data_IF_936087217679
#
_entry.id   IF_936087217679
#
_cell.length_a   1.000
_cell.length_b   1.000
_cell.length_c   1.000
_cell.angle_alpha   90.00
_cell.angle_beta   90.00
_cell.angle_gamma   90.00
#
_symmetry.space_group_name_H-M   'P 1'
#
loop_
_entity.id
_entity.type
_entity.pdbx_description
1 polymer ?
#
# COMPACT_ATOMS: atom_id res chain seq x y z
N UNK A 1 0.37 44.48 17.28
CA UNK A 1 1.04 45.95 17.62
C UNK A 1 1.55 44.85 19.25
N UNK A 2 2.83 45.14 19.72
CA UNK A 2 3.46 44.69 20.84
C UNK A 2 2.67 45.46 22.23
N UNK A 3 2.22 44.42 23.13
CA UNK A 3 1.99 44.55 24.44
C UNK A 3 2.45 45.20 25.28
N UNK A 4 2.36 46.44 25.63
CA UNK A 4 2.87 46.55 26.94
C UNK A 4 3.33 46.06 28.15
N UNK A 5 2.45 45.07 28.26
CA UNK A 5 2.33 44.05 29.25
C UNK A 5 3.41 42.88 29.53
N UNK A 6 4.23 42.46 30.33
CA UNK A 6 5.26 41.50 30.24
C UNK A 6 5.06 39.96 30.12
N UNK A 7 3.96 39.90 30.19
CA UNK A 7 2.98 38.56 30.99
C UNK A 7 3.22 38.17 28.82
N UNK A 8 1.65 39.26 28.30
CA UNK A 8 1.55 38.91 27.34
C UNK A 8 2.80 38.54 26.00
N UNK A 9 3.73 39.33 26.36
CA UNK A 9 5.43 39.30 25.68
C UNK A 9 5.69 37.59 25.51
N UNK A 10 5.65 37.16 27.13
CA UNK A 10 6.35 35.95 27.00
C UNK A 10 5.51 34.60 26.41
N UNK A 11 3.99 35.25 26.41
CA UNK A 11 3.11 33.93 25.70
C UNK A 11 3.70 33.81 24.21
N UNK A 12 3.65 35.59 23.78
CA UNK A 12 3.47 35.41 22.29
C UNK A 12 4.80 35.30 21.80
N UNK A 13 5.72 34.58 22.54
CA UNK A 13 6.99 34.20 22.82
C UNK A 13 7.24 32.95 22.33
N UNK A 14 6.95 32.42 23.39
CA UNK A 14 6.28 30.95 23.87
C UNK A 14 5.64 30.27 22.54
N UNK A 15 4.73 31.19 22.11
CA UNK A 15 3.73 30.67 20.56
C UNK A 15 4.29 30.84 19.35
N UNK A 16 5.72 31.83 18.91
CA UNK A 16 6.47 32.16 18.50
C UNK A 16 7.98 30.85 18.18
N UNK A 17 7.67 30.36 19.20
CA UNK A 17 8.84 29.33 19.69
C UNK A 17 8.33 28.22 18.92
N UNK A 18 6.87 27.80 20.05
CA UNK A 18 6.24 26.78 18.93
C UNK A 18 5.98 26.51 17.58
N UNK A 19 5.62 27.47 17.03
CA UNK A 19 5.14 28.30 15.88
C UNK A 19 6.75 27.41 14.87
N UNK A 20 7.85 28.03 15.34
CA UNK A 20 9.02 27.75 15.18
C UNK A 20 9.74 26.88 14.77
N UNK A 21 9.09 26.24 15.86
CA UNK A 21 9.30 24.67 16.47
C UNK A 21 8.67 23.57 14.88
N UNK A 22 7.23 23.89 15.51
CA UNK A 22 6.19 23.31 14.21
C UNK A 22 6.83 23.58 12.82
N UNK A 23 7.20 24.81 12.24
CA UNK A 23 7.49 25.19 10.93
C UNK A 23 8.93 24.66 10.54
N UNK A 24 9.72 24.05 12.03
CA UNK A 24 11.21 23.83 11.46
C UNK A 24 11.01 21.93 11.29
N UNK A 25 10.42 21.80 12.06
CA UNK A 25 10.06 19.73 11.43
C UNK A 25 9.57 19.69 10.47
N UNK A 26 8.55 20.71 9.68
CA UNK A 26 8.85 20.44 8.50
C UNK A 26 9.54 20.93 6.97
N UNK A 27 10.73 21.93 7.41
CA UNK A 27 11.86 22.21 6.74
C UNK A 27 12.95 21.20 6.61
N UNK A 28 13.02 20.31 7.89
CA UNK A 28 14.28 19.18 8.14
C UNK A 28 14.06 18.54 7.10
N UNK A 29 15.02 18.06 6.51
CA UNK A 29 15.85 16.90 5.35
C UNK A 29 14.95 15.84 5.92
N UNK A 30 14.18 14.72 5.03
CA UNK A 30 13.81 13.49 4.87
C UNK A 30 15.17 12.74 5.19
N UNK A 31 15.42 11.70 5.72
CA UNK A 31 16.18 10.66 6.26
C UNK A 31 15.61 9.16 5.79
N UNK A 32 16.24 8.58 5.56
CA UNK A 32 15.75 6.77 5.44
C UNK A 32 15.32 6.39 7.01
N UNK A 33 15.64 6.54 7.71
CA UNK A 33 14.70 6.10 9.06
C UNK A 33 13.47 6.84 9.39
N UNK A 34 13.14 8.16 8.60
CA UNK A 34 11.83 8.77 8.60
C UNK A 34 10.58 7.57 7.63
N UNK A 35 11.50 7.24 6.71
CA UNK A 35 10.55 6.44 5.66
C UNK A 35 10.64 5.40 6.23
N UNK A 36 11.22 4.32 6.98
CA UNK A 36 11.33 3.25 7.56
C UNK A 36 10.16 3.16 8.79
N UNK A 37 10.15 4.12 9.93
CA UNK A 37 9.40 4.00 10.95
C UNK A 37 7.67 4.74 10.48
N UNK A 38 7.76 5.37 9.38
CA UNK A 38 6.23 5.57 8.65
C UNK A 38 5.66 4.00 8.39
N UNK A 39 6.58 3.17 7.48
CA UNK A 39 6.51 2.23 6.38
C UNK A 39 6.13 1.38 7.72
N UNK A 40 6.91 1.13 8.75
CA UNK A 40 6.89 0.12 9.80
C UNK A 40 5.11 0.63 10.86
N UNK A 41 5.15 1.51 10.73
CA UNK A 41 4.13 2.26 11.53
C UNK A 41 2.88 2.22 10.83
N UNK A 42 2.55 2.03 9.30
CA UNK A 42 1.41 2.15 8.85
C UNK A 42 0.94 0.54 8.35
N UNK A 43 2.49 -0.48 8.55
CA UNK A 43 2.07 -1.82 8.54
C UNK A 43 1.32 -2.47 9.69
N UNK A 44 1.74 -1.75 10.25
CA UNK A 44 1.42 -2.38 12.11
C UNK A 44 0.08 -1.63 12.30
N UNK A 45 -0.81 -0.27 11.64
CA UNK A 45 -1.58 -0.24 11.52
C UNK A 45 -2.54 -1.30 10.66
N UNK A 46 -2.43 -1.48 9.53
CA UNK A 46 -2.99 -1.84 8.35
C UNK A 46 -2.73 -3.41 9.21
N UNK A 47 -2.40 -4.24 9.64
CA UNK A 47 -1.90 -5.37 10.63
C UNK A 47 -2.98 -5.18 11.44
N UNK A 48 -3.06 -4.53 12.30
CA UNK A 48 -4.05 -4.48 13.67
C UNK A 48 -5.47 -4.16 12.99
N UNK A 49 -5.29 -3.42 12.16
CA UNK A 49 -6.78 -2.95 11.74
C UNK A 49 -7.29 -4.50 10.86
N UNK A 50 -6.56 -5.25 10.06
CA UNK A 50 -6.84 -6.95 9.41
C UNK A 50 -6.78 -7.33 10.72
N UNK A 51 -6.70 -7.71 11.61
CA UNK A 51 -6.85 -8.49 12.87
C UNK A 51 -8.06 -8.00 13.57
N UNK A 52 -8.48 -6.97 14.14
CA UNK A 52 -10.12 -5.99 14.55
C UNK A 52 -11.10 -6.84 13.00
N UNK A 53 -11.01 -6.40 11.69
CA UNK A 53 -12.04 -7.07 10.97
C UNK A 53 -11.87 -8.47 10.75
N UNK A 54 -10.96 -9.67 10.83
CA UNK A 54 -11.16 -10.76 11.35
C UNK A 54 -11.66 -11.46 12.19
N UNK A 55 -11.53 -10.64 13.35
CA UNK A 55 -12.73 -10.87 14.55
C UNK A 55 -13.99 -10.74 14.48
N UNK A 56 -14.10 -9.45 14.36
CA UNK A 56 -15.26 -8.74 14.54
C UNK A 56 -16.59 -8.91 13.70
N UNK A 57 -16.05 -8.60 12.38
CA UNK A 57 -16.71 -8.85 11.24
C UNK A 57 -17.39 -10.39 10.98
N UNK A 58 -18.81 -10.68 11.14
CA UNK A 58 -19.09 -11.90 11.19
C UNK A 58 -20.03 -12.15 9.41
N UNK A 59 -20.44 -13.26 9.01
CA UNK A 59 -20.43 -13.81 8.03
C UNK A 59 -21.75 -13.42 7.60
N UNK A 60 -22.08 -12.51 7.00
CA UNK A 60 -23.39 -11.68 6.46
C UNK A 60 -23.16 -11.23 5.01
N UNK A 61 -24.82 -11.41 4.39
CA UNK A 61 -24.33 -11.90 3.47
C UNK A 61 -24.37 -9.71 2.58
N UNK A 62 -24.23 -8.92 3.09
CA UNK A 62 -24.24 -7.68 3.30
C UNK A 62 -22.22 -7.54 3.06
N UNK A 63 -21.22 -8.20 3.53
CA UNK A 63 -20.43 -8.00 3.56
C UNK A 63 -19.63 -8.09 2.16
N UNK A 64 -20.40 -8.68 0.65
CA UNK A 64 -19.71 -8.65 -0.23
C UNK A 64 -20.34 -7.57 -1.05
N UNK A 65 -20.93 -6.49 -0.97
CA UNK A 65 -21.15 -5.52 -1.28
C UNK A 65 -20.04 -3.75 -0.53
N UNK A 66 -19.75 -4.47 1.05
CA UNK A 66 -18.95 -3.96 1.81
C UNK A 66 -17.93 -3.80 0.92
N UNK A 67 -17.45 -5.58 0.62
CA UNK A 67 -15.57 -5.08 0.04
C UNK A 67 -15.79 -4.61 -1.24
N UNK A 68 -16.62 -5.05 -1.75
CA UNK A 68 -16.66 -4.18 -3.45
C UNK A 68 -16.72 -2.65 -3.00
N UNK A 69 -17.61 -1.83 -1.88
CA UNK A 69 -17.68 -0.38 -2.05
C UNK A 69 -16.17 -0.34 -1.27
N UNK A 70 -15.76 -0.87 -0.10
CA UNK A 70 -14.23 -0.60 0.33
C UNK A 70 -13.28 -0.98 -0.64
N UNK A 71 -12.67 -1.71 -1.50
CA UNK A 71 -12.49 -1.82 -2.57
C UNK A 71 -12.36 -0.36 -3.81
N UNK A 72 -13.67 -0.35 -3.84
CA UNK A 72 -13.38 0.43 -5.11
C UNK A 72 -12.48 2.32 -4.02
N UNK A 73 -13.20 2.26 -2.55
CA UNK A 73 -12.52 3.55 -2.30
C UNK A 73 -11.24 3.34 -1.76
N UNK A 74 -10.48 2.28 -1.96
CA UNK A 74 -9.23 1.90 -1.48
C UNK A 74 -8.76 2.54 -2.98
N UNK A 75 -8.92 1.86 -4.12
CA UNK A 75 -8.48 2.40 -5.47
C UNK A 75 -8.72 3.41 -5.79
N UNK A 76 -9.84 4.49 -5.54
CA UNK A 76 -9.49 6.01 -5.44
C UNK A 76 -8.58 6.64 -4.75
N UNK A 77 -8.51 6.40 -3.33
CA UNK A 77 -7.51 6.64 -2.39
C UNK A 77 -6.12 6.35 -3.06
N UNK A 78 -5.57 5.18 -3.64
CA UNK A 78 -4.35 5.26 -3.83
C UNK A 78 -4.67 6.10 -5.33
N UNK A 79 -5.30 5.63 -6.58
CA UNK A 79 -4.89 7.15 -7.27
C UNK A 79 -5.15 8.36 -7.26
N UNK A 80 -5.55 8.89 -5.86
CA UNK A 80 -6.19 10.15 -5.39
C UNK A 80 -4.27 10.95 -4.91
N UNK A 81 -3.98 9.78 -3.91
CA UNK A 81 -2.89 9.99 -3.24
C UNK A 81 -1.52 9.80 -4.22
N UNK A 82 -1.36 8.98 -4.85
CA UNK A 82 -0.61 8.77 -6.29
C UNK A 82 -0.61 10.09 -7.49
N UNK A 83 -1.40 10.44 -7.83
CA UNK A 83 -1.75 11.42 -8.87
C UNK A 83 -1.15 12.63 -8.27
N UNK A 84 -1.99 12.79 -7.22
CA UNK A 84 -1.99 14.17 -6.27
C UNK A 84 -0.42 14.25 -5.59
N UNK A 85 0.42 13.40 -5.63
CA UNK A 85 1.64 13.59 -4.57
C UNK A 85 1.12 13.61 -2.95
N UNK A 86 0.40 13.36 -2.56
CA UNK A 86 0.10 13.95 -1.12
C UNK A 86 0.99 13.36 -0.66
N UNK A 87 1.55 14.44 0.71
CA UNK A 87 2.31 14.03 1.61
C UNK A 87 1.51 14.23 2.86
N UNK A 88 0.22 14.64 3.21
CA UNK A 88 -0.32 14.72 4.09
C UNK A 88 -0.45 13.33 4.78
N UNK A 89 -0.43 12.90 6.00
CA UNK A 89 -0.56 11.34 6.88
C UNK A 89 -1.84 11.57 6.63
N UNK A 90 -3.08 12.15 6.44
CA UNK A 90 -4.32 11.90 6.83
C UNK A 90 -4.95 10.83 5.97
N UNK A 91 -4.54 11.35 5.13
CA UNK A 91 -5.34 10.24 3.59
C UNK A 91 -4.41 8.71 3.52
N UNK A 92 -2.63 9.05 3.95
CA UNK A 92 -2.33 7.95 3.84
C UNK A 92 -2.68 6.76 4.62
N UNK A 93 -2.65 7.46 5.83
CA UNK A 93 -3.19 6.41 7.31
C UNK A 93 -4.93 6.24 6.95
N UNK A 94 -5.49 6.81 6.62
CA UNK A 94 -6.94 6.14 6.28
C UNK A 94 -6.70 5.34 4.88
N UNK A 95 -6.28 5.48 4.04
CA UNK A 95 -5.97 4.36 3.11
C UNK A 95 -4.98 3.36 3.93
N UNK A 96 -4.36 3.31 4.54
CA UNK A 96 -3.84 1.87 5.34
C UNK A 96 -5.04 1.30 6.31
N UNK A 97 -5.42 1.75 6.99
CA UNK A 97 -7.14 1.45 7.95
C UNK A 97 -8.16 0.17 6.63
N UNK A 98 -8.32 1.63 5.81
CA UNK A 98 -9.15 0.79 4.44
C UNK A 98 -8.82 -0.74 4.23
N UNK A 99 -7.44 -0.93 4.05
CA UNK A 99 -6.91 -2.04 3.04
C UNK A 99 -6.49 -2.82 3.96
N UNK A 100 -6.47 -2.24 5.67
CA UNK A 100 -6.39 -3.72 6.52
C UNK A 100 -7.39 -3.67 7.18
N UNK A 101 -8.51 -3.08 7.08
CA UNK A 101 -10.08 -4.40 6.76
C UNK A 101 -10.69 -4.98 5.80
N UNK A 102 -10.08 -4.54 4.89
CA UNK A 102 -10.65 -5.08 3.29
C UNK A 102 -9.81 -6.52 3.72
N UNK A 103 -8.27 -6.35 3.89
CA UNK A 103 -7.40 -7.58 3.72
C UNK A 103 -7.87 -8.61 4.73
N UNK A 104 -8.07 -8.00 6.10
CA UNK A 104 -8.87 -9.13 7.48
C UNK A 104 -10.00 -9.76 6.88
N UNK A 105 -11.00 -9.49 6.18
CA UNK A 105 -11.93 -9.87 5.88
C UNK A 105 -11.43 -10.90 4.75
N UNK A 106 -11.06 -10.28 3.64
CA UNK A 106 -10.50 -11.13 2.61
C UNK A 106 -10.09 -12.52 3.25
N UNK A 107 -8.97 -12.32 3.82
CA UNK A 107 -7.86 -12.97 4.47
C UNK A 107 -8.53 -14.25 5.08
N UNK A 108 -9.23 -13.72 5.92
CA UNK A 108 -10.82 -14.97 6.98
C UNK A 108 -10.87 -15.78 5.76
N UNK A 109 -11.85 -15.07 4.99
CA UNK A 109 -12.77 -15.68 3.55
C UNK A 109 -11.63 -16.94 3.02
N UNK A 110 -10.17 -16.58 2.46
CA UNK A 110 -9.53 -17.50 2.12
C UNK A 110 -8.46 -18.98 3.00
N UNK A 111 -8.80 -18.08 4.74
CA UNK A 111 -8.22 -19.32 5.42
C UNK A 111 -9.38 -20.17 5.49
N UNK A 112 -10.44 -19.93 5.86
CA UNK A 112 -11.74 -20.90 5.93
C UNK A 112 -11.42 -21.84 5.01
N UNK A 113 -11.33 -21.53 3.65
CA UNK A 113 -10.90 -22.60 2.24
C UNK A 113 -9.93 -23.11 2.25
N UNK A 114 -8.83 -22.53 2.49
CA UNK A 114 -7.50 -23.13 2.52
C UNK A 114 -6.43 -22.79 3.88
N UNK A 115 -6.62 -23.46 4.75
CA UNK A 115 -5.87 -23.74 5.80
C UNK A 115 -4.39 -23.25 5.88
N UNK A 116 -4.01 -22.19 6.88
CA UNK A 116 -2.39 -21.76 6.57
C UNK A 116 -2.24 -21.10 5.48
N UNK A 117 -3.06 -20.35 4.91
CA UNK A 117 -2.70 -19.72 3.22
C UNK A 117 -2.10 -18.04 3.60
N UNK A 118 -2.72 -17.76 4.72
CA UNK A 118 -2.76 -16.32 5.00
C UNK A 118 -0.84 -16.17 5.53
N UNK A 119 -0.68 -17.56 6.28
CA UNK A 119 0.73 -16.96 6.75
C UNK A 119 2.01 -17.34 5.99
N UNK A 120 1.44 -18.13 4.96
CA UNK A 120 2.61 -17.87 3.83
C UNK A 120 2.55 -16.86 2.63
N UNK A 121 1.42 -16.70 2.65
CA UNK A 121 1.03 -14.91 1.61
C UNK A 121 1.93 -14.04 2.76
N UNK A 122 1.77 -14.01 4.00
CA UNK A 122 2.47 -12.68 4.72
C UNK A 122 3.83 -12.98 4.59
N UNK A 123 4.61 -14.19 4.80
CA UNK A 123 6.03 -14.57 4.96
C UNK A 123 6.43 -14.29 3.27
N UNK A 124 5.59 -14.66 2.19
CA UNK A 124 6.05 -14.70 1.05
C UNK A 124 6.30 -13.09 0.61
N UNK A 125 5.24 -12.37 0.71
CA UNK A 125 5.36 -10.92 0.82
C UNK A 125 6.51 -10.19 2.11
N UNK A 126 6.74 -10.46 2.76
CA UNK A 126 7.82 -10.09 3.53
C UNK A 126 8.92 -10.37 3.05
N UNK A 127 8.96 -11.86 2.68
CA UNK A 127 10.67 -12.47 1.85
C UNK A 127 10.89 -12.12 0.59
N UNK A 128 9.94 -11.88 -0.53
CA UNK A 128 10.20 -11.02 -1.15
C UNK A 128 10.41 -9.52 -1.46
N UNK A 129 9.63 -8.56 -0.43
CA UNK A 129 10.31 -7.82 -0.22
C UNK A 129 11.59 -7.17 0.54
N UNK A 130 12.25 -8.18 1.75
CA UNK A 130 13.50 -8.56 2.14
C UNK A 130 14.33 -8.78 0.76
N UNK A 131 14.13 -9.75 0.27
CA UNK A 131 14.45 -9.99 -0.94
C UNK A 131 15.00 -8.84 -2.04
N UNK A 132 14.01 -8.00 -2.40
CA UNK A 132 14.12 -6.92 -3.00
C UNK A 132 15.17 -5.89 -2.22
N UNK A 133 14.68 -5.64 -1.03
CA UNK A 133 15.16 -4.35 -0.35
C UNK A 133 17.41 -4.86 -0.28
N UNK A 134 17.32 -6.34 -0.09
CA UNK A 134 18.93 -6.93 -0.30
C UNK A 134 19.77 -7.02 -1.59
N UNK A 135 18.99 -6.97 -2.58
CA UNK A 135 19.45 -6.57 -3.89
C UNK A 135 19.42 -5.51 -4.23
N UNK A 136 18.68 -4.83 -4.16
CA UNK A 136 18.95 -3.18 -4.15
C UNK A 136 20.42 -2.54 -3.51
N UNK A 137 20.03 -2.97 -2.45
CA UNK A 137 20.99 -2.51 -1.25
C UNK A 137 22.57 -2.80 -1.73
N UNK A 138 23.13 -4.19 -1.64
CA UNK A 138 23.58 -4.49 -3.05
C UNK A 138 23.99 -4.32 -4.02
N UNK A 139 23.49 -3.39 -4.93
CA UNK A 139 23.61 -2.90 -5.82
C UNK A 139 23.65 -3.84 -7.05
N UNK A 140 22.86 -4.54 -7.12
CA UNK A 140 23.05 -6.11 -8.08
C UNK A 140 22.05 -5.47 -9.30
N UNK A 141 20.51 -4.50 -8.64
CA UNK A 141 19.72 -4.20 -9.72
C UNK A 141 19.67 -2.94 -9.59
N UNK A 142 19.95 -1.79 -10.52
CA UNK A 142 19.31 -0.80 -10.78
C UNK A 142 18.21 -0.30 -11.16
N UNK A 143 17.67 1.11 -10.95
CA UNK A 143 16.38 1.35 -11.06
C UNK A 143 16.65 2.21 -12.48
N UNK A 144 16.36 1.67 -13.61
CA UNK A 144 16.97 2.13 -14.68
C UNK A 144 15.53 2.94 -15.61
N UNK A 145 15.37 3.77 -16.05
CA UNK A 145 14.06 4.59 -16.99
C UNK A 145 13.62 3.67 -17.86
N UNK A 146 14.15 2.47 -18.39
CA UNK A 146 13.54 1.37 -19.07
C UNK A 146 12.87 0.33 -17.97
N UNK A 147 13.07 -0.43 -16.92
CA UNK A 147 12.80 -0.65 -15.98
C UNK A 147 11.48 0.00 -15.77
N UNK A 148 11.63 1.33 -15.00
CA UNK A 148 10.48 2.11 -14.93
C UNK A 148 9.55 2.39 -15.14
N UNK A 149 9.75 2.50 -17.03
CA UNK A 149 8.47 2.24 -17.67
C UNK A 149 7.69 0.72 -18.25
N UNK A 150 8.69 0.35 -17.60
CA UNK A 150 8.45 -1.18 -18.17
C UNK A 150 7.39 -1.97 -16.52
N UNK A 151 7.81 -1.69 -15.51
CA UNK A 151 6.72 -1.61 -14.78
C UNK A 151 5.81 -0.50 -14.19
N UNK A 152 5.64 0.38 -14.73
CA UNK A 152 4.51 1.36 -14.52
C UNK A 152 3.52 0.52 -15.63
N UNK A 153 4.09 0.71 -16.45
CA UNK A 153 3.19 0.02 -17.98
C UNK A 153 2.31 -1.68 -17.57
N UNK A 154 3.15 -2.13 -16.90
CA UNK A 154 2.53 -3.41 -16.59
C UNK A 154 1.76 -3.66 -15.58
N UNK A 155 2.18 -2.58 -14.29
CA UNK A 155 1.00 -2.61 -13.14
C UNK A 155 0.27 -1.65 -13.91
N UNK A 156 -0.19 -0.74 -14.62
CA UNK A 156 -1.21 0.39 -15.04
C UNK A 156 -2.21 -1.03 -15.83
N UNK A 157 -1.64 -1.77 -16.83
CA UNK A 157 -2.10 -3.11 -17.69
C UNK A 157 -3.18 -3.67 -16.09
N UNK A 158 -2.88 -4.14 -15.10
CA UNK A 158 -2.92 -4.96 -14.23
C UNK A 158 -4.38 -4.15 -13.06
N UNK A 159 -3.68 -3.03 -12.87
CA UNK A 159 -4.77 -1.81 -12.52
C UNK A 159 -5.98 -1.76 -13.24
N UNK A 160 -6.05 -1.37 -14.82
CA UNK A 160 -6.95 -1.50 -15.70
C UNK A 160 -7.86 -2.92 -15.66
N UNK A 161 -7.29 -3.91 -15.79
CA UNK A 161 -7.87 -5.20 -15.83
C UNK A 161 -8.56 -5.19 -14.04
N UNK A 162 -7.72 -5.03 -13.22
CA UNK A 162 -8.90 -4.91 -11.96
C UNK A 162 -10.17 -4.39 -11.89
N UNK A 163 -9.57 -2.89 -12.60
CA UNK A 163 -11.23 -2.00 -12.26
C UNK A 163 -11.90 -2.47 -13.41
N UNK A 164 -12.06 -2.88 -14.72
CA UNK A 164 -12.90 -3.65 -15.32
C UNK A 164 -13.34 -4.85 -15.14
N UNK A 165 -12.59 -5.67 -14.34
CA UNK A 165 -13.35 -7.16 -13.54
C UNK A 165 -14.41 -6.45 -12.30
N UNK A 166 -13.76 -5.47 -11.61
CA UNK A 166 -14.87 -5.19 -10.87
C UNK A 166 -15.72 -4.45 -10.92
N UNK A 167 -15.87 -3.60 -12.22
CA UNK A 167 -17.05 -3.18 -13.14
C UNK A 167 -17.98 -4.47 -12.98
N UNK A 168 -17.39 -5.37 -13.97
CA UNK A 168 -18.37 -6.40 -14.29
C UNK A 168 -19.29 -6.72 -13.70
N UNK A 169 -18.48 -7.19 -12.28
CA UNK A 169 -18.75 -7.98 -11.21
C UNK A 169 -19.68 -6.87 -10.28
N UNK A 170 -20.02 -5.72 -10.34
CA UNK A 170 -21.07 -5.07 -9.79
C UNK A 170 -22.18 -4.96 -10.65
N UNK A 171 -21.91 -4.73 -12.02
CA UNK A 171 -22.90 -5.29 -13.03
C UNK A 171 -23.53 -6.23 -13.21
N UNK A 172 -22.95 -7.39 -13.07
CA UNK A 172 -23.61 -8.81 -13.64
C UNK A 172 -23.77 -9.62 -12.44
N UNK A 173 -23.28 -9.23 -10.93
CA UNK A 173 -22.67 -10.25 -10.60
C UNK A 173 -21.86 -11.66 -10.45
N UNK A 174 -21.02 -11.11 -11.88
CA UNK A 174 -20.20 -12.42 -12.10
C UNK A 174 -18.61 -12.05 -12.03
N UNK A 175 -17.90 -12.13 -12.15
CA UNK A 175 -16.54 -11.62 -12.73
C UNK A 175 -16.39 -11.54 -14.09
N UNK A 176 -16.09 -10.55 -14.67
CA UNK A 176 -16.17 -10.27 -16.42
C UNK A 176 -14.82 -10.83 -16.85
N UNK A 177 -13.63 -10.94 -16.53
CA UNK A 177 -12.77 -11.93 -17.38
C UNK A 177 -12.35 -12.98 -16.63
N UNK A 178 -12.48 -13.98 -16.77
CA UNK A 178 -12.09 -15.55 -16.42
C UNK A 178 -10.24 -15.53 -15.80
N UNK A 179 -10.07 -14.34 -16.31
CA UNK A 179 -8.65 -14.22 -15.60
C UNK A 179 -8.39 -14.02 -14.19
N UNK A 180 -9.85 -13.80 -13.54
CA UNK A 180 -9.78 -13.16 -11.97
C UNK A 180 -11.12 -13.83 -11.62
N UNK A 181 -11.77 -14.81 -11.65
CA UNK A 181 -12.81 -15.35 -11.82
C UNK A 181 -11.98 -16.36 -10.68
N UNK A 182 -12.90 -16.27 -9.42
CA UNK A 182 -13.03 -16.96 -7.94
C UNK A 182 -13.86 -18.06 -8.18
N UNK A 183 -14.36 -18.53 -9.06
CA UNK A 183 -15.69 -19.71 -8.99
C UNK A 183 -15.36 -20.20 -10.45
N UNK A 184 -14.63 -21.35 -10.81
CA UNK A 184 -14.26 -21.92 -12.07
C UNK A 184 -13.39 -22.88 -12.41
N UNK A 185 -13.31 -23.53 -13.04
CA UNK A 185 -11.85 -24.18 -13.64
C UNK A 185 -10.53 -23.15 -14.34
N UNK A 186 -9.93 -23.79 -13.06
CA UNK A 186 -8.53 -22.49 -13.60
C UNK A 186 -7.73 -23.17 -14.84
N UNK A 187 -7.70 -22.27 -15.30
CA UNK A 187 -6.96 -22.48 -16.60
C UNK A 187 -5.44 -22.13 -16.57
N UNK A 188 -4.83 -22.35 -17.35
CA UNK A 188 -3.36 -21.93 -17.32
C UNK A 188 -2.97 -20.50 -17.43
N UNK A 189 -3.95 -19.71 -17.83
CA UNK A 189 -3.85 -18.09 -17.57
C UNK A 189 -3.63 -17.43 -16.28
N UNK A 190 -4.57 -17.43 -15.37
CA UNK A 190 -5.02 -17.22 -13.83
C UNK A 190 -3.18 -17.23 -13.14
N UNK A 191 -2.96 -18.39 -13.46
CA UNK A 191 -1.60 -18.78 -12.78
C UNK A 191 -0.76 -17.75 -13.70
N UNK A 192 -0.38 -18.00 -15.02
CA UNK A 192 0.85 -16.88 -15.75
C UNK A 192 0.54 -15.84 -15.87
N UNK A 193 -0.76 -14.79 -15.42
CA UNK A 193 -1.09 -13.71 -15.11
C UNK A 193 -0.56 -13.04 -13.35
N UNK A 194 -0.47 -13.55 -12.64
CA UNK A 194 -0.50 -13.97 -11.33
C UNK A 194 1.25 -13.64 -11.12
N UNK A 195 1.67 -14.71 -11.54
CA UNK A 195 3.28 -14.63 -11.58
C UNK A 195 3.84 -13.49 -12.16
N UNK A 196 3.02 -12.95 -13.30
CA UNK A 196 3.46 -11.50 -13.87
C UNK A 196 3.51 -10.83 -12.94
N UNK A 197 2.28 -10.49 -12.28
CA UNK A 197 1.98 -9.53 -11.28
C UNK A 197 2.71 -9.56 -10.00
N UNK A 198 3.60 -10.34 -9.67
CA UNK A 198 3.89 -10.76 -8.47
C UNK A 198 5.53 -10.19 -9.21
N UNK A 199 6.04 -10.42 -10.47
CA UNK A 199 7.10 -10.33 -10.63
C UNK A 199 7.74 -8.60 -10.91
N UNK A 200 6.28 -7.90 -11.37
CA UNK A 200 6.21 -6.38 -11.78
C UNK A 200 5.43 -5.79 -10.70
N UNK A 201 5.05 -6.53 -9.01
CA UNK A 201 5.17 -6.03 -7.91
C UNK A 201 6.49 -5.92 -7.01
N UNK A 202 7.52 -7.19 -7.48
CA UNK A 202 8.40 -7.14 -6.88
C UNK A 202 9.21 -6.25 -7.27
N UNK A 203 9.48 -5.88 -8.92
CA UNK A 203 10.74 -4.56 -9.39
C UNK A 203 9.72 -3.33 -9.12
N UNK A 204 8.70 -3.06 -8.37
CA UNK A 204 8.18 -1.64 -7.98
C UNK A 204 8.77 -1.44 -6.97
N UNK A 205 9.24 -2.35 -6.43
CA UNK A 205 9.84 -2.06 -4.50
C UNK A 205 11.51 -1.53 -5.33
N UNK A 206 11.92 -1.84 -6.21
CA UNK A 206 12.95 -1.47 -6.74
C UNK A 206 13.03 0.39 -7.31
N UNK A 207 11.61 0.63 -7.65
CA UNK A 207 11.26 1.94 -7.89
C UNK A 207 10.98 2.55 -6.79
N UNK A 208 10.77 2.20 -5.45
CA UNK A 208 10.41 2.55 -4.63
C UNK A 208 11.60 3.08 -3.49
N UNK A 209 12.40 2.28 -3.71
CA UNK A 209 13.85 1.87 -2.49
C UNK A 209 14.34 3.21 -3.51
N UNK A 210 14.73 3.19 -4.53
CA UNK A 210 15.25 4.16 -5.54
C UNK A 210 14.11 5.80 -5.54
N UNK A 211 13.36 5.55 -5.16
CA UNK A 211 12.56 7.03 -5.16
C UNK A 211 12.70 7.29 -3.46
N UNK A 212 12.98 6.84 -2.64
CA UNK A 212 13.67 7.24 -1.08
C UNK A 212 14.95 7.51 -0.99
N UNK A 213 15.43 6.90 -1.90
CA UNK A 213 17.12 7.44 -1.80
C UNK A 213 17.60 8.85 -2.58
N UNK A 214 16.80 9.02 -3.92
CA UNK A 214 16.65 10.25 -4.34
C UNK A 214 16.13 11.40 -3.60
N UNK A 215 14.87 11.16 -3.09
CA UNK A 215 14.39 12.05 -1.93
C UNK A 215 15.13 12.51 -0.80
N UNK A 216 15.73 11.71 -0.34
CA UNK A 216 16.75 12.39 0.87
C UNK A 216 18.36 12.85 0.27
N UNK A 217 18.71 12.19 -0.91
CA UNK A 217 19.83 12.65 -1.81
C UNK A 217 19.48 14.55 -2.06
N UNK A 218 18.06 14.73 -2.29
CA UNK A 218 17.77 16.15 -3.21
C UNK A 218 17.18 16.53 -1.93
N UNK A 219 16.80 16.36 -0.71
CA UNK A 219 17.02 16.98 0.59
C UNK A 219 15.33 17.23 0.33
N UNK A 220 14.73 16.73 -0.02
CA UNK A 220 13.02 16.83 0.54
C UNK A 220 12.66 17.29 1.70
N UNK A 221 11.46 17.32 1.92
CA UNK A 221 11.23 18.14 3.25
C UNK A 221 10.97 17.32 3.83
N UNK A 222 10.42 16.69 4.99
CA UNK A 222 10.54 15.81 6.01
C UNK A 222 9.02 14.68 5.67
N UNK A 223 8.12 15.43 5.49
CA UNK A 223 6.61 15.14 5.02
C UNK A 223 6.78 14.78 3.63
N UNK A 224 7.58 14.49 2.66
CA UNK A 224 7.80 13.51 1.48
C UNK A 224 7.88 12.04 2.30
N UNK A 225 8.06 12.06 3.23
CA UNK A 225 8.73 10.36 3.91
C UNK A 225 7.30 9.51 4.27
N UNK A 226 6.40 10.57 4.29
CA UNK A 226 5.00 9.88 4.03
C UNK A 226 4.08 9.18 2.71
N UNK A 227 4.87 9.74 1.90
CA UNK A 227 4.52 9.61 0.52
C UNK A 227 5.09 8.65 -0.02
N UNK A 228 6.95 8.31 0.47
CA UNK A 228 7.66 6.84 0.21
C UNK A 228 6.90 6.02 0.81
N UNK A 229 6.55 5.91 2.09
CA UNK A 229 6.04 5.19 3.07
C UNK A 229 4.56 4.45 2.17
N UNK A 230 3.91 5.47 1.69
CA UNK A 230 2.70 5.19 1.22
C UNK A 230 2.66 4.38 0.22
N UNK A 231 4.20 4.63 -0.99
CA UNK A 231 4.44 3.51 -1.75
C UNK A 231 4.94 2.28 -1.48
N UNK A 232 5.63 2.23 -0.44
CA UNK A 232 6.43 0.93 0.32
C UNK A 232 5.05 0.00 0.49
N UNK A 233 4.06 0.76 0.88
CA UNK A 233 2.84 -0.22 1.58
C UNK A 233 1.91 -0.81 0.38
N UNK A 234 1.87 0.36 -0.05
CA UNK A 234 0.30 -0.26 -1.76
C UNK A 234 0.93 -1.18 -2.22
N UNK A 235 3.33 -1.23 -2.23
CA UNK A 235 3.81 -2.19 -2.92
C UNK A 235 3.55 -3.55 -2.18
N UNK A 236 3.43 -3.58 -1.09
CA UNK A 236 3.50 -4.69 -0.08
C UNK A 236 2.20 -5.32 -0.23
N UNK A 237 1.11 -4.19 -0.10
CA UNK A 237 -0.57 -4.90 -0.36
C UNK A 237 -0.83 -5.45 -1.43
N UNK A 238 -0.23 -4.38 -2.40
CA UNK A 238 -0.56 -5.36 -3.53
C UNK A 238 -0.17 -6.79 -4.07
N UNK A 239 1.33 -7.03 -3.73
CA UNK A 239 2.00 -8.41 -3.49
C UNK A 239 1.55 -8.99 -2.91
N UNK A 240 1.21 -8.89 -1.51
CA UNK A 240 0.59 -9.89 -0.64
C UNK A 240 -0.80 -10.48 -1.77
N UNK A 241 -1.74 -9.58 -2.07
CA UNK A 241 -3.00 -9.85 -2.74
C UNK A 241 -3.04 -11.01 -4.10
N UNK A 242 -1.14 -10.52 -4.81
CA UNK A 242 -0.89 -11.05 -5.78
C UNK A 242 -0.82 -12.72 -5.35
N UNK A 243 0.12 -13.36 -4.45
CA UNK A 243 0.48 -14.11 -3.49
C UNK A 243 -0.37 -15.05 -3.16
N UNK A 244 -1.41 -14.38 -2.12
CA UNK A 244 -3.04 -14.94 -1.81
C UNK A 244 -3.73 -15.65 -2.76
N UNK A 245 -3.42 -14.93 -3.80
CA UNK A 245 -4.05 -15.65 -4.90
C UNK A 245 -3.63 -16.65 -5.43
N UNK A 246 -2.08 -16.26 -6.25
CA UNK A 246 -1.47 -17.51 -6.62
C UNK A 246 -1.44 -18.35 -5.57
N UNK A 247 -1.49 -18.67 -4.43
CA UNK A 247 -0.99 -19.97 -3.47
C UNK A 247 -2.59 -20.45 -3.62
N UNK A 248 -3.80 -19.41 -3.59
CA UNK A 248 -5.22 -19.92 -3.89
C UNK A 248 -5.55 -21.16 -4.78
N UNK A 249 -4.62 -20.68 -6.15
CA UNK A 249 -5.10 -21.40 -7.25
C UNK A 249 -3.98 -22.81 -6.91
N UNK A 250 -2.53 -22.38 -6.58
CA UNK A 250 -2.19 -23.80 -6.33
C UNK A 250 -2.86 -24.61 -5.48
N UNK A 251 -3.31 -24.54 -4.65
CA UNK A 251 -4.36 -25.52 -3.73
C UNK A 251 -5.35 -25.98 -4.35
N UNK A 252 -5.92 -25.55 -5.15
CA UNK A 252 -7.27 -25.89 -5.68
C UNK A 252 -7.07 -26.88 -6.88
#
# INVERSE_FOLDING_TARGET
MRSNNPVLNRLDETGRLESRVVSSRDVEPMTVDDVVLRTVGLLLLTGVAAAVSWAVVPDAAWLGAALAGSALASIALVLVISLRAITNPVPIVGYALLQGLLLGVASRAFEQVYPGIVVQAVAGTFGVFLGMAALYRARVIRATPRLARLVIGTLLGIAVLSVVNLVSYLISGRPGLEVYSVSGKVGWLPYAFSVVAIIAGAFSFILDFDLVERSVRDGRPRRYAWLSAFGLLTGLVFLYWQLLRLLSYLRR
#
